data_IF_528626656786
#
_entry.id   IF_528626656786
#
_cell.length_a   1.000
_cell.length_b   1.000
_cell.length_c   1.000
_cell.angle_alpha   90.00
_cell.angle_beta   90.00
_cell.angle_gamma   90.00
#
_symmetry.space_group_name_H-M   'P 1'
#
loop_
_entity.id
_entity.type
_entity.pdbx_description
1 polymer ?
#
# COMPACT_ATOMS: atom_id res chain seq x y z
N UNK A 1 11.77 -11.73 22.43
CA UNK A 1 11.60 -11.38 20.83
C UNK A 1 10.66 -9.65 20.48
N UNK A 2 9.61 -9.81 21.48
CA UNK A 2 8.91 -8.20 21.47
C UNK A 2 9.49 -7.22 21.61
N UNK A 3 10.35 -6.70 22.25
CA UNK A 3 11.15 -5.38 22.53
C UNK A 3 12.44 -5.23 21.21
N UNK A 4 12.50 -5.98 20.20
CA UNK A 4 13.27 -5.81 18.64
C UNK A 4 12.35 -5.01 17.87
N UNK A 5 11.19 -5.58 17.58
CA UNK A 5 9.55 -4.97 16.94
C UNK A 5 9.44 -3.98 17.40
N UNK A 6 9.42 -3.19 18.40
CA UNK A 6 8.74 -2.39 18.64
C UNK A 6 9.90 -1.36 18.46
N UNK A 7 10.85 -1.21 18.71
CA UNK A 7 12.21 -0.71 18.27
C UNK A 7 12.65 -0.27 16.63
N UNK A 8 12.36 -1.48 15.90
CA UNK A 8 11.94 -1.21 14.63
C UNK A 8 10.94 -0.24 14.11
N UNK A 9 10.32 -0.66 14.58
CA UNK A 9 8.79 0.52 14.13
C UNK A 9 8.72 1.57 14.56
N UNK A 10 9.36 2.28 15.85
CA UNK A 10 9.48 3.72 16.27
C UNK A 10 10.71 3.99 15.05
N UNK A 11 12.28 3.05 14.79
CA UNK A 11 13.39 3.48 13.82
C UNK A 11 12.34 3.82 12.25
N UNK A 12 11.71 3.37 12.23
CA UNK A 12 10.93 3.40 10.87
C UNK A 12 9.37 4.76 10.76
N UNK A 13 9.97 5.31 11.72
CA UNK A 13 8.60 6.70 11.85
C UNK A 13 7.79 5.95 11.77
N UNK A 14 7.23 4.39 11.95
CA UNK A 14 5.76 4.28 12.29
C UNK A 14 5.08 4.24 13.73
N UNK A 15 4.48 5.21 13.76
CA UNK A 15 3.77 4.93 15.17
C UNK A 15 2.61 4.47 15.09
N UNK A 16 2.30 3.72 15.65
CA UNK A 16 0.69 2.95 15.90
C UNK A 16 0.29 4.20 15.91
N UNK A 17 -0.79 5.20 15.60
CA UNK A 17 -1.71 6.01 15.39
C UNK A 17 -2.76 5.27 15.24
N UNK A 18 -3.53 4.82 15.97
CA UNK A 18 -4.99 4.16 15.85
C UNK A 18 -5.46 4.82 15.18
N UNK A 19 -5.46 4.37 13.62
CA UNK A 19 -6.40 5.60 12.97
C UNK A 19 -7.61 5.69 13.60
N UNK A 20 -7.33 6.98 13.93
CA UNK A 20 -8.54 8.11 14.09
C UNK A 20 -9.68 8.33 13.01
N UNK A 21 -10.62 7.44 13.17
CA UNK A 21 -11.69 7.76 11.83
C UNK A 21 -12.23 8.82 11.20
N UNK A 22 -11.70 9.95 11.01
CA UNK A 22 -11.44 10.66 10.06
C UNK A 22 -11.51 10.10 9.23
N UNK A 23 -12.67 10.96 8.39
CA UNK A 23 -13.12 10.28 7.01
C UNK A 23 -12.13 10.73 6.01
N UNK A 24 -11.17 9.41 5.82
CA UNK A 24 -10.04 9.59 4.64
C UNK A 24 -10.51 10.17 3.24
N UNK A 25 -9.97 11.47 2.89
CA UNK A 25 -10.47 11.96 1.97
C UNK A 25 -9.65 11.43 0.70
N UNK A 26 -10.45 10.61 -0.21
CA UNK A 26 -9.89 9.79 -1.10
C UNK A 26 -8.35 10.67 -1.74
N UNK A 27 -7.51 10.19 -2.09
CA UNK A 27 -6.21 10.74 -3.11
C UNK A 27 -5.94 9.61 -4.06
N UNK A 28 -5.40 9.97 -5.02
CA UNK A 28 -5.31 8.83 -6.14
C UNK A 28 -3.94 8.24 -5.59
N UNK A 29 -3.07 9.20 -5.35
CA UNK A 29 -1.48 8.43 -4.70
C UNK A 29 -1.93 7.02 -3.54
N UNK A 30 -2.86 7.73 -2.65
CA UNK A 30 -3.36 6.62 -1.24
C UNK A 30 -3.78 5.33 -1.87
N UNK A 31 -4.86 5.71 -3.19
CA UNK A 31 -5.35 4.71 -3.68
C UNK A 31 -4.84 3.62 -4.53
N UNK A 32 -3.57 3.89 -5.06
CA UNK A 32 -2.54 3.11 -5.41
C UNK A 32 -1.74 2.47 -4.54
N UNK A 33 -1.18 3.46 -3.49
CA UNK A 33 -0.54 2.47 -2.19
C UNK A 33 -1.48 1.40 -1.60
N UNK A 34 -2.59 1.39 -1.34
CA UNK A 34 -3.35 0.27 -1.08
C UNK A 34 -3.60 -0.61 -1.54
N UNK A 35 -3.79 -0.28 -3.35
CA UNK A 35 -3.86 -1.27 -3.74
C UNK A 35 -2.45 -2.18 -3.91
N UNK A 36 -1.59 -1.84 -3.65
CA UNK A 36 -0.48 -2.18 -3.79
C UNK A 36 -0.04 -2.91 -2.52
N UNK A 37 -0.82 -2.53 -1.36
CA UNK A 37 -1.00 -3.08 -0.34
C UNK A 37 -1.59 -4.47 -0.41
N UNK A 38 -2.60 -4.36 -1.23
CA UNK A 38 -3.52 -5.37 -0.92
C UNK A 38 -2.50 -6.57 -1.92
N UNK A 39 -2.29 -6.13 -3.28
CA UNK A 39 -0.94 -7.32 -4.10
C UNK A 39 -0.48 -7.93 -2.61
N UNK A 40 0.56 -6.87 -1.98
CA UNK A 40 1.55 -7.77 -0.93
C UNK A 40 0.71 -8.60 0.37
N UNK A 41 -0.03 -8.17 0.49
CA UNK A 41 -0.62 -8.99 2.08
C UNK A 41 -1.38 -10.65 1.33
N UNK A 42 -1.94 -10.34 0.52
CA UNK A 42 -2.60 -11.21 -0.56
C UNK A 42 -2.15 -12.23 -1.29
N UNK A 43 -1.03 -11.95 -1.59
CA UNK A 43 0.20 -12.56 -2.83
C UNK A 43 -1.03 -12.83 -4.08
N UNK A 44 -1.42 -11.47 -4.30
CA UNK A 44 -2.22 -11.14 -5.50
C UNK A 44 -1.64 -10.86 -6.51
N UNK A 45 -1.62 -10.77 -7.94
CA UNK A 45 -0.75 -10.25 -9.05
C UNK A 45 -1.46 -8.73 -9.40
N UNK A 46 -0.68 -7.57 -9.86
CA UNK A 46 -1.12 -6.39 -10.21
C UNK A 46 -2.52 -6.81 -11.16
N UNK A 47 -2.33 -7.66 -11.94
CA UNK A 47 -3.17 -7.63 -12.93
C UNK A 47 -4.84 -7.73 -12.06
N UNK A 48 -4.91 -7.76 -11.37
CA UNK A 48 -6.28 -7.76 -10.23
C UNK A 48 -6.77 -5.95 -10.85
N UNK A 49 -6.11 -5.46 -11.25
CA UNK A 49 -6.30 -3.79 -11.44
C UNK A 49 -7.28 -3.88 -12.97
N UNK A 50 -6.52 -4.70 -13.91
CA UNK A 50 -7.47 -4.97 -15.03
C UNK A 50 -8.77 -5.74 -15.04
N UNK A 51 -9.10 -6.25 -14.10
CA UNK A 51 -10.29 -7.05 -14.07
C UNK A 51 -11.64 -6.13 -14.30
N UNK A 52 -12.25 -6.93 -14.86
CA UNK A 52 -14.10 -6.11 -14.88
C UNK A 52 -14.46 -5.88 -13.81
N UNK A 53 -14.64 -6.66 -12.82
CA UNK A 53 -15.48 -6.97 -11.52
C UNK A 53 -14.94 -5.53 -10.64
N UNK A 54 -13.61 -5.80 -10.22
CA UNK A 54 -12.53 -4.45 -9.85
C UNK A 54 -12.82 -2.91 -10.42
N UNK A 55 -13.26 -2.95 -11.64
CA UNK A 55 -13.11 -1.63 -12.35
C UNK A 55 -14.74 -1.30 -12.33
N UNK A 56 -16.22 -2.69 -12.25
CA UNK A 56 -17.31 -1.99 -11.76
C UNK A 56 -17.22 -1.72 -10.15
N UNK A 57 -16.85 -2.26 -9.31
CA UNK A 57 -16.39 -1.92 -8.25
C UNK A 57 -16.22 -0.51 -7.55
N UNK A 58 -14.90 0.13 -8.48
CA UNK A 58 -14.55 0.97 -8.00
C UNK A 58 -15.70 2.64 -8.84
N UNK A 59 -16.36 1.80 -10.17
CA UNK A 59 -16.93 2.69 -10.74
C UNK A 59 -17.90 2.84 -9.56
N UNK A 60 -18.86 1.87 -9.09
CA UNK A 60 -20.18 1.89 -8.37
C UNK A 60 -19.46 2.37 -6.57
N UNK A 61 -18.16 2.57 -6.17
CA UNK A 61 -17.80 3.29 -5.09
C UNK A 61 -17.47 4.53 -5.18
N UNK A 62 -17.02 5.20 -6.47
CA UNK A 62 -16.62 6.41 -6.84
C UNK A 62 -16.58 6.70 -8.07
N UNK A 63 -17.82 7.05 -9.05
CA UNK A 63 -17.63 7.62 -10.30
C UNK A 63 -16.21 8.11 -10.84
N UNK A 64 -15.89 8.00 -12.35
CA UNK A 64 -14.82 8.48 -13.05
C UNK A 64 -13.44 8.61 -12.21
N UNK A 65 -13.05 7.68 -11.18
CA UNK A 65 -11.70 7.30 -10.72
C UNK A 65 -10.76 6.92 -11.73
N UNK A 66 -9.93 7.28 -11.95
CA UNK A 66 -9.32 6.42 -12.41
C UNK A 66 -8.40 5.93 -11.84
N UNK A 67 -8.65 4.80 -12.61
CA UNK A 67 -7.48 3.38 -12.19
C UNK A 67 -5.95 3.06 -12.50
N UNK A 68 -5.01 3.33 -11.70
CA UNK A 68 -3.97 2.74 -11.89
C UNK A 68 -3.39 1.84 -12.99
N UNK A 69 -1.81 1.93 -13.97
CA UNK A 69 -1.68 0.70 -15.06
C UNK A 69 -0.97 -0.18 -13.31
N UNK A 70 -1.39 -1.16 -13.83
CA UNK A 70 -0.90 -2.32 -13.02
C UNK A 70 1.37 -2.42 -12.88
N UNK A 71 1.71 -1.78 -13.94
CA UNK A 71 3.13 -1.98 -14.13
C UNK A 71 3.36 -0.65 -13.17
N UNK A 72 2.15 0.28 -13.08
CA UNK A 72 2.87 1.89 -12.02
C UNK A 72 2.46 0.77 -10.83
N UNK A 73 1.96 0.69 -10.38
CA UNK A 73 1.37 -0.23 -9.08
C UNK A 73 2.76 -1.19 -8.81
N UNK A 74 3.39 -2.02 -9.10
CA UNK A 74 4.84 -2.71 -9.49
C UNK A 74 5.86 -2.04 -9.44
N UNK A 75 5.90 -0.83 -9.99
CA UNK A 75 7.14 -0.03 -9.88
C UNK A 75 6.91 0.74 -8.30
N UNK A 76 5.68 1.42 -7.86
CA UNK A 76 5.41 2.26 -7.07
C UNK A 76 5.72 1.17 -5.53
N UNK A 77 5.94 -0.08 -5.35
CA UNK A 77 5.79 -0.98 -4.58
C UNK A 77 7.01 -1.60 -4.79
N UNK A 78 7.62 -1.61 -5.76
CA UNK A 78 9.25 -1.81 -6.15
C UNK A 78 9.96 -0.98 -5.05
N UNK A 79 9.76 0.19 -5.39
CA UNK A 79 10.69 1.75 -4.77
C UNK A 79 10.34 1.59 -3.16
N UNK A 80 9.11 1.18 -3.06
CA UNK A 80 9.44 1.40 -1.52
C UNK A 80 9.37 -0.21 -0.74
N UNK A 81 9.77 -0.88 -1.33
CA UNK A 81 10.68 -2.36 -0.75
C UNK A 81 12.13 -2.15 -0.63
N UNK A 82 12.83 -1.20 -1.87
CA UNK A 82 13.96 -0.85 -1.74
C UNK A 82 14.56 -0.05 -1.18
N UNK A 83 13.28 0.97 -0.40
CA UNK A 83 13.64 1.88 0.36
C UNK A 83 13.63 1.34 1.34
N UNK A 84 12.59 0.63 2.18
CA UNK A 84 12.77 -0.08 3.52
C UNK A 84 13.47 -0.99 3.46
N UNK A 85 14.27 -1.49 2.52
CA UNK A 85 15.14 -2.80 2.48
C UNK A 85 16.58 -2.10 3.19
N UNK A 86 16.89 -0.74 2.80
CA UNK A 86 18.06 -0.30 3.54
C UNK A 86 17.86 -0.26 5.18
N UNK A 87 16.94 -0.18 5.44
CA UNK A 87 15.96 -0.19 6.83
C UNK A 87 16.57 -1.81 7.87
N UNK A 88 16.12 -2.32 6.81
CA UNK A 88 16.24 -3.90 7.54
C UNK A 88 17.91 -4.56 7.71
N UNK A 89 18.23 -3.81 6.12
CA UNK A 89 19.82 -4.25 6.50
C UNK A 89 20.90 -3.79 7.03
N UNK A 90 20.35 -2.68 7.93
CA UNK A 90 20.90 -2.04 8.82
C UNK A 90 20.52 -2.49 10.33
N UNK A 91 19.65 -3.47 10.41
CA UNK A 91 19.45 -4.24 11.45
C UNK A 91 20.31 -5.83 11.80
N UNK A 92 21.04 -6.42 10.90
CA UNK A 92 22.31 -7.17 10.58
C UNK A 92 23.58 -7.04 10.99
#
# INVERSE_FOLDING_TARGET
LVAGETQCLKRQGIVTNDLDHSSLVYSETLHCVLIGIRCATSARPFNIILDKWYKIEVEMLRPGTVIPHPTTVSRDLQSLYVGMSKYVAQYL
#
